data_IF_949011415708
#
_entry.id   IF_949011415708
#
_cell.length_a   1.000
_cell.length_b   1.000
_cell.length_c   1.000
_cell.angle_alpha   90.00
_cell.angle_beta   90.00
_cell.angle_gamma   90.00
#
_symmetry.space_group_name_H-M   'P 1'
#
loop_
_entity.id
_entity.type
_entity.pdbx_description
1 polymer ?
#
# COMPACT_ATOMS: atom_id res chain seq x y z
N UNK A 1 -8.43 -52.97 0.97
CA UNK A 1 -9.32 -51.91 0.88
C UNK A 1 -8.69 -50.65 0.88
N UNK A 2 -8.35 -50.30 -1.07
CA UNK A 2 -8.25 -49.39 -1.15
C UNK A 2 -9.05 -48.36 -1.50
N UNK A 3 -9.10 -47.32 -0.15
CA UNK A 3 -10.01 -45.96 -0.26
C UNK A 3 -8.99 -45.08 -0.67
N UNK A 4 -9.68 -44.25 -2.43
CA UNK A 4 -8.98 -43.22 -2.54
C UNK A 4 -9.25 -42.08 -1.87
N UNK A 5 -8.03 -41.48 -1.60
CA UNK A 5 -8.35 -40.43 -1.06
C UNK A 5 -9.14 -39.25 -1.60
N UNK A 6 -10.10 -38.43 -1.29
CA UNK A 6 -11.11 -37.76 -2.29
C UNK A 6 -9.70 -36.11 -2.96
N UNK A 7 -9.92 -36.80 -4.17
CA UNK A 7 -9.38 -35.31 -4.66
C UNK A 7 -10.02 -33.89 -4.29
N UNK A 8 -9.43 -32.91 -3.57
CA UNK A 8 -9.50 -31.85 -3.12
C UNK A 8 -9.68 -31.19 -4.25
N UNK A 9 -11.01 -30.93 -4.67
CA UNK A 9 -11.58 -29.74 -5.70
C UNK A 9 -10.52 -28.84 -6.03
N UNK A 10 -9.99 -28.71 -7.30
CA UNK A 10 -9.22 -27.38 -7.59
C UNK A 10 -10.09 -25.90 -7.44
N UNK A 11 -9.89 -25.27 -7.27
CA UNK A 11 -11.05 -23.79 -7.10
C UNK A 11 -10.19 -22.75 -7.29
N UNK A 12 -9.97 -22.55 -8.64
CA UNK A 12 -9.42 -21.01 -9.28
C UNK A 12 -10.14 -19.85 -9.13
N UNK A 13 -9.63 -19.31 -8.85
CA UNK A 13 -10.15 -17.70 -8.56
C UNK A 13 -9.69 -16.79 -9.13
N UNK A 14 -9.66 -16.29 -10.20
CA UNK A 14 -9.20 -15.11 -11.00
C UNK A 14 -9.96 -13.97 -11.17
N UNK A 15 -9.29 -12.71 -11.25
CA UNK A 15 -10.16 -11.23 -11.52
C UNK A 15 -8.74 -10.70 -12.66
N UNK A 16 -9.73 -10.14 -13.49
CA UNK A 16 -8.54 -9.11 -14.20
C UNK A 16 -9.68 -7.95 -14.72
N UNK A 17 -9.57 -7.09 -13.77
CA UNK A 17 -9.92 -5.54 -13.65
C UNK A 17 -8.92 -4.75 -13.57
N UNK A 18 -9.17 -3.55 -13.99
CA UNK A 18 -8.19 -2.03 -13.60
C UNK A 18 -8.07 -1.92 -11.73
N UNK A 19 -7.22 -1.53 -11.62
CA UNK A 19 -7.43 -1.36 -10.24
C UNK A 19 -7.56 -0.04 -10.38
N UNK A 20 -7.09 0.36 -8.87
CA UNK A 20 -7.03 1.88 -8.75
C UNK A 20 -6.69 3.01 -9.39
N UNK A 21 -7.62 3.68 -9.80
CA UNK A 21 -6.41 5.11 -10.73
C UNK A 21 -6.13 6.01 -9.28
N UNK A 22 -4.57 6.72 -9.65
CA UNK A 22 -4.00 7.91 -8.66
C UNK A 22 -3.59 8.93 -9.97
N UNK A 23 -3.72 9.97 -9.64
CA UNK A 23 -3.46 11.11 -10.34
C UNK A 23 -2.36 11.98 -9.29
N UNK A 24 -0.96 12.44 -9.28
CA UNK A 24 -0.73 13.00 -8.32
C UNK A 24 0.50 14.27 -9.03
N UNK A 25 0.55 15.23 -7.94
CA UNK A 25 1.57 16.82 -8.46
C UNK A 25 2.66 16.51 -7.62
N UNK A 26 3.47 17.04 -8.10
CA UNK A 26 4.95 17.72 -6.93
C UNK A 26 5.29 18.95 -7.28
N UNK A 27 5.93 19.91 -6.05
CA UNK A 27 5.77 20.78 -6.14
C UNK A 27 7.01 21.57 -5.37
N UNK A 28 8.04 21.92 -6.07
CA UNK A 28 9.46 22.28 -5.09
C UNK A 28 9.31 23.23 -4.54
N UNK A 29 8.97 23.81 -3.13
CA UNK A 29 8.73 24.47 -2.03
C UNK A 29 10.20 25.35 -2.27
N UNK A 30 11.26 24.77 -1.65
CA UNK A 30 12.61 25.35 -1.98
C UNK A 30 13.22 24.67 -2.21
N UNK A 31 14.40 25.89 -3.32
CA UNK A 31 15.56 24.81 -4.06
C UNK A 31 16.45 24.42 -2.63
N UNK A 32 17.16 23.51 -2.99
CA UNK A 32 18.59 23.51 -2.24
C UNK A 32 19.40 24.50 -2.37
N UNK A 33 19.86 25.15 -1.42
CA UNK A 33 21.00 25.73 -1.01
C UNK A 33 22.23 25.40 -0.16
N UNK A 34 23.81 26.23 0.16
CA UNK A 34 24.32 25.43 0.76
C UNK A 34 24.39 25.43 2.43
N UNK A 35 23.24 26.26 3.20
CA UNK A 35 22.48 26.06 3.81
C UNK A 35 21.12 25.78 4.43
N UNK A 36 20.44 25.34 3.05
CA UNK A 36 18.95 24.36 3.53
C UNK A 36 18.60 23.46 2.27
N UNK A 37 17.62 22.60 2.56
CA UNK A 37 17.59 21.23 2.30
C UNK A 37 16.44 22.32 0.93
N UNK A 38 16.45 20.64 -0.53
CA UNK A 38 15.79 20.94 -1.43
C UNK A 38 14.28 20.61 -0.38
N UNK A 39 13.14 20.87 -0.56
CA UNK A 39 12.01 20.63 -0.17
C UNK A 39 10.72 20.60 -1.20
N UNK A 40 10.53 19.31 -1.32
CA UNK A 40 9.18 19.09 -2.49
C UNK A 40 8.07 18.37 -1.64
N UNK A 41 7.06 19.31 -2.17
CA UNK A 41 5.79 19.14 -1.37
C UNK A 41 5.16 17.89 -2.28
N UNK A 42 4.35 16.85 -2.36
CA UNK A 42 3.71 16.11 -2.85
C UNK A 42 2.30 15.59 -2.39
N UNK A 43 1.51 15.97 -3.78
CA UNK A 43 0.20 15.44 -3.22
C UNK A 43 -0.30 14.39 -4.74
N UNK A 44 -0.92 13.34 -3.68
CA UNK A 44 -1.56 12.30 -4.83
C UNK A 44 -3.08 12.23 -4.61
N UNK A 45 -4.17 12.07 -5.20
CA UNK A 45 -5.69 11.78 -5.31
C UNK A 45 -5.59 10.28 -5.44
N UNK A 46 -5.89 8.84 -4.99
CA UNK A 46 -6.66 8.20 -5.63
C UNK A 46 -8.07 7.71 -5.72
N UNK A 47 -8.27 7.21 -6.75
CA UNK A 47 -10.01 7.04 -7.03
C UNK A 47 -10.39 5.38 -7.12
N UNK A 48 -11.40 4.96 -6.24
CA UNK A 48 -11.51 3.44 -6.08
C UNK A 48 -12.41 3.32 -7.45
N UNK A 49 -11.50 2.59 -8.40
CA UNK A 49 -11.95 2.57 -9.52
C UNK A 49 -11.77 0.91 -10.02
N UNK A 50 -10.88 0.20 -8.87
CA UNK A 50 -11.30 -0.56 -8.76
C UNK A 50 -12.19 -1.82 -8.45
N UNK A 51 -12.47 -2.88 -8.43
CA UNK A 51 -12.95 -3.67 -7.10
C UNK A 51 -12.15 -3.76 -6.06
N UNK A 52 -13.50 -3.79 -5.44
CA UNK A 52 -13.07 -3.02 -3.67
C UNK A 52 -13.54 -5.04 -3.00
N UNK A 53 -12.94 -4.80 -1.74
CA UNK A 53 -13.14 -6.38 -1.51
C UNK A 53 -14.54 -5.77 -0.71
N UNK A 54 -14.81 -5.59 -0.45
CA UNK A 54 -16.47 -5.72 0.73
C UNK A 54 -17.40 -6.14 -0.27
N UNK A 55 -18.42 -6.87 0.13
CA UNK A 55 -19.34 -7.51 -0.52
C UNK A 55 -19.30 -8.76 -1.85
N UNK A 56 -17.56 -9.02 -1.29
CA UNK A 56 -16.69 -10.37 -1.81
C UNK A 56 -17.17 -11.57 -1.06
N UNK A 57 -18.09 -12.28 -1.71
CA UNK A 57 -19.28 -13.32 -1.29
C UNK A 57 -17.84 -14.95 -0.97
N UNK A 58 -17.86 -15.02 0.58
CA UNK A 58 -16.98 -16.57 0.28
C UNK A 58 -17.81 -17.37 0.09
N UNK A 59 -17.83 -18.72 -0.54
CA UNK A 59 -18.31 -20.24 -0.55
C UNK A 59 -18.00 -21.15 -0.26
N UNK A 60 -18.32 -22.23 0.06
CA UNK A 60 -17.41 -23.53 0.27
C UNK A 60 -16.89 -23.80 -1.37
N UNK A 61 -15.50 -24.55 -0.94
CA UNK A 61 -15.46 -25.26 -2.23
C UNK A 61 -15.97 -26.88 -2.32
N UNK A 62 -16.08 -27.01 -3.46
CA UNK A 62 -16.59 -28.34 -3.59
C UNK A 62 -15.85 -29.53 -2.73
N UNK A 63 -16.86 -30.32 -2.67
CA UNK A 63 -16.19 -31.41 -1.76
C UNK A 63 -14.81 -31.25 -0.86
N UNK A 64 -14.99 -29.55 0.01
CA UNK A 64 -14.03 -29.62 0.64
C UNK A 64 -15.00 -28.45 1.80
N UNK A 65 -15.43 -29.08 3.22
CA UNK A 65 -16.56 -27.97 3.93
C UNK A 65 -15.50 -27.18 5.19
N UNK A 66 -14.29 -27.30 5.08
CA UNK A 66 -13.34 -26.82 6.05
C UNK A 66 -13.17 -25.63 5.11
N UNK A 67 -12.93 -25.40 3.49
CA UNK A 67 -12.28 -24.32 3.32
C UNK A 67 -13.48 -23.69 2.31
N UNK A 68 -13.24 -22.66 2.57
CA UNK A 68 -14.38 -21.23 2.08
C UNK A 68 -13.06 -20.26 0.98
N UNK A 69 -13.44 -20.26 -0.32
CA UNK A 69 -12.75 -19.52 -1.39
C UNK A 69 -13.91 -18.29 -1.56
N UNK A 70 -13.57 -16.96 -1.91
CA UNK A 70 -13.97 -15.36 -2.44
C UNK A 70 -14.30 -15.75 -3.40
N UNK A 71 -15.58 -15.85 -3.78
CA UNK A 71 -16.24 -15.61 -5.38
C UNK A 71 -15.03 -15.00 -6.65
N UNK A 72 -14.66 -14.01 -6.02
CA UNK A 72 -13.41 -12.96 -6.95
C UNK A 72 -12.58 -12.75 -5.98
N UNK A 73 -11.75 -11.69 -6.26
CA UNK A 73 -10.32 -11.57 -6.19
C UNK A 73 -10.71 -9.56 -5.73
N UNK A 74 -10.37 -8.73 -5.07
CA UNK A 74 -10.00 -7.52 -5.38
C UNK A 74 -9.38 -6.83 -5.95
N UNK A 75 -9.11 -5.85 -6.53
CA UNK A 75 -8.31 -4.99 -7.40
C UNK A 75 -7.82 -3.67 -6.80
N UNK A 76 -8.77 -3.31 -6.04
CA UNK A 76 -8.74 -1.71 -5.29
C UNK A 76 -9.51 -1.78 -3.66
N UNK A 77 -9.45 -1.01 -3.21
CA UNK A 77 -9.81 -1.06 -1.60
C UNK A 77 -11.21 -0.21 -1.56
N UNK A 78 -11.46 0.37 -2.73
CA UNK A 78 -13.46 1.40 -2.68
C UNK A 78 -13.48 2.30 -2.12
N UNK A 79 -12.32 2.58 -2.09
CA UNK A 79 -12.44 4.50 -1.01
C UNK A 79 -11.52 5.19 -1.53
N UNK A 80 -11.87 6.85 -1.58
CA UNK A 80 -11.05 8.05 -2.06
C UNK A 80 -9.81 7.86 -0.87
N UNK A 81 -9.04 8.06 -1.98
CA UNK A 81 -7.70 8.33 -0.88
C UNK A 81 -6.50 9.81 -0.96
N UNK A 82 -6.32 10.43 -0.18
CA UNK A 82 -6.17 11.56 -0.64
C UNK A 82 -4.61 11.63 0.23
N UNK A 83 -3.75 11.43 -0.51
CA UNK A 83 -2.20 11.55 0.41
C UNK A 83 -1.53 12.98 0.22
N UNK A 84 -0.59 13.08 1.36
CA UNK A 84 0.02 14.32 1.11
C UNK A 84 1.36 14.50 1.58
N UNK A 85 2.71 14.55 1.45
CA UNK A 85 4.04 14.73 2.25
C UNK A 85 4.83 15.69 1.53
N UNK A 86 5.75 15.62 2.74
CA UNK A 86 7.14 16.02 1.94
C UNK A 86 8.35 15.34 1.82
N UNK A 87 8.89 16.22 1.32
CA UNK A 87 10.62 15.28 0.63
C UNK A 87 11.66 16.22 0.86
N UNK A 88 12.39 15.98 1.88
CA UNK A 88 13.78 17.34 1.99
C UNK A 88 15.04 16.37 1.33
N UNK A 89 15.68 17.22 0.91
CA UNK A 89 17.16 16.26 -0.05
C UNK A 89 18.41 17.21 0.53
N UNK A 90 19.11 16.64 0.72
CA UNK A 90 20.51 17.66 1.24
C UNK A 90 21.55 16.86 0.54
N UNK A 91 22.29 17.38 -0.55
CA UNK A 91 23.31 17.13 -0.70
C UNK A 91 25.17 17.36 -0.22
N UNK A 92 25.37 16.94 0.78
CA UNK A 92 26.84 16.80 1.41
C UNK A 92 27.96 16.00 0.42
N UNK A 93 28.47 16.62 -0.12
CA UNK A 93 29.63 15.94 -0.92
C UNK A 93 30.62 15.12 0.11
N UNK A 94 31.13 13.39 0.22
CA UNK A 94 30.00 12.98 -1.40
C UNK A 94 28.74 12.02 -0.30
N UNK A 95 27.94 12.74 0.11
CA UNK A 95 26.60 12.14 0.66
C UNK A 95 25.82 12.77 0.16
N UNK A 96 24.38 12.20 -0.01
CA UNK A 96 22.99 12.82 -0.25
C UNK A 96 22.37 12.31 1.13
N UNK A 97 21.99 13.01 1.82
CA UNK A 97 20.90 12.86 2.79
C UNK A 97 19.21 13.20 2.20
N UNK A 98 18.55 12.10 2.62
CA UNK A 98 17.05 12.43 2.43
C UNK A 98 15.69 12.54 3.45
N UNK A 99 15.34 12.91 3.92
CA UNK A 99 13.72 12.57 4.44
C UNK A 99 12.85 12.83 3.87
N UNK A 100 11.25 11.87 4.64
CA UNK A 100 10.77 12.28 4.16
C UNK A 100 9.25 12.08 5.26
N UNK A 101 8.18 12.44 4.97
CA UNK A 101 6.84 12.68 5.91
C UNK A 101 5.61 12.76 5.09
N UNK A 102 4.79 11.82 5.17
CA UNK A 102 3.61 11.99 4.76
C UNK A 102 2.31 11.41 5.59
N UNK A 103 1.50 11.96 4.99
CA UNK A 103 0.09 11.25 5.59
C UNK A 103 -0.96 10.78 4.36
N UNK A 104 -1.19 10.18 4.55
CA UNK A 104 -2.86 9.41 3.55
C UNK A 104 -4.04 9.42 4.48
N UNK A 105 -5.06 10.40 3.82
CA UNK A 105 -6.46 9.79 4.56
C UNK A 105 -7.31 9.46 3.25
N UNK A 106 -8.07 8.26 4.36
CA UNK A 106 -9.06 7.54 3.19
C UNK A 106 -10.29 7.53 3.48
N UNK A 107 -11.36 8.93 2.87
CA UNK A 107 -12.46 8.75 3.36
C UNK A 107 -13.45 7.88 2.99
N UNK A 108 -14.31 7.81 4.27
CA UNK A 108 -15.37 6.65 4.84
C UNK A 108 -15.96 7.12 3.52
N UNK A 109 -16.75 5.43 3.14
CA UNK A 109 -17.64 5.04 1.84
C UNK A 109 -18.70 4.66 2.57
N UNK A 110 -19.51 4.79 1.88
CA UNK A 110 -21.33 3.78 2.40
C UNK A 110 -20.98 2.63 1.12
N UNK A 111 -21.56 1.47 1.47
CA UNK A 111 -22.03 0.30 0.32
C UNK A 111 -22.73 0.00 0.63
N UNK A 112 -23.19 -0.50 -0.89
CA UNK A 112 -24.71 -1.44 -0.64
C UNK A 112 -24.83 -2.79 -0.21
N UNK A 113 -23.71 -3.22 -0.12
CA UNK A 113 -23.19 -4.57 1.03
C UNK A 113 -22.01 -4.35 1.04
N UNK A 114 -21.91 -5.07 2.40
CA UNK A 114 -20.97 -5.15 3.29
C UNK A 114 -20.35 -6.74 3.52
N UNK A 115 -21.47 -7.73 3.26
CA UNK A 115 -21.63 -8.87 3.92
C UNK A 115 -20.81 -9.42 3.06
N UNK A 116 -19.62 -11.04 3.46
CA UNK A 116 -19.47 -12.01 3.23
C UNK A 116 -20.18 -13.27 2.95
N UNK A 117 -20.91 -13.10 3.33
CA UNK A 117 -22.13 -14.31 3.31
C UNK A 117 -22.90 -14.49 2.46
N UNK A 118 -23.17 -15.63 1.69
CA UNK A 118 -23.68 -15.65 0.51
C UNK A 118 -24.96 -15.77 0.71
N UNK A 119 -25.58 -15.95 2.15
CA UNK A 119 -26.83 -15.94 2.33
C UNK A 119 -27.36 -14.82 2.34
N UNK A 120 -26.48 -13.76 2.86
CA UNK A 120 -27.21 -11.97 3.76
C UNK A 120 -26.20 -10.84 2.88
N UNK A 121 -26.95 -10.23 2.42
CA UNK A 121 -27.15 -9.03 1.96
C UNK A 121 -27.19 -7.70 3.38
N UNK A 122 -26.05 -6.78 3.76
CA UNK A 122 -26.51 -5.40 4.10
C UNK A 122 -25.69 -4.39 3.68
N UNK A 123 -26.06 -3.25 3.80
CA UNK A 123 -25.46 -2.26 3.56
C UNK A 123 -24.51 -1.79 4.76
N UNK A 124 -23.61 -0.88 4.67
CA UNK A 124 -22.92 0.09 5.90
C UNK A 124 -21.78 0.74 5.45
N UNK A 125 -20.97 1.36 6.29
CA UNK A 125 -19.95 2.69 6.45
C UNK A 125 -18.36 1.88 6.43
N UNK A 126 -17.56 1.85 5.94
CA UNK A 126 -16.38 1.65 5.98
C UNK A 126 -15.24 2.77 6.21
N UNK A 127 -14.56 2.76 6.99
CA UNK A 127 -13.54 3.85 7.45
C UNK A 127 -12.46 2.81 7.49
N UNK A 128 -11.44 3.22 6.62
CA UNK A 128 -10.18 2.20 6.31
C UNK A 128 -8.96 3.11 7.47
N UNK A 129 -9.52 4.00 7.59
CA UNK A 129 -8.21 4.66 9.00
C UNK A 129 -7.41 4.91 8.19
N UNK A 130 -6.67 6.32 8.39
CA UNK A 130 -5.73 7.23 7.86
C UNK A 130 -4.16 6.24 8.45
N UNK A 131 -3.19 7.11 7.39
CA UNK A 131 -2.20 6.20 7.73
C UNK A 131 -0.95 7.47 7.67
N UNK A 132 0.66 7.40 8.32
CA UNK A 132 1.13 8.00 8.71
C UNK A 132 2.61 7.62 7.94
N UNK A 133 3.41 8.38 7.35
CA UNK A 133 5.02 7.18 7.07
C UNK A 133 5.95 8.61 7.07
N UNK A 134 7.02 8.16 7.78
CA UNK A 134 8.03 8.70 8.23
C UNK A 134 9.09 7.60 7.15
N UNK A 135 10.07 8.65 6.98
CA UNK A 135 11.25 7.71 6.22
C UNK A 135 12.35 8.87 6.20
N UNK A 136 13.65 8.46 6.23
CA UNK A 136 15.06 8.77 5.72
C UNK A 136 16.30 8.02 5.32
N UNK A 137 17.05 8.43 4.95
CA UNK A 137 18.41 7.56 4.54
C UNK A 137 19.42 8.43 3.95
N UNK A 138 20.43 7.78 3.19
CA UNK A 138 21.23 8.56 2.78
C UNK A 138 22.04 7.82 1.77
N UNK A 139 22.53 8.22 0.54
CA UNK A 139 23.26 8.08 -0.35
C UNK A 139 24.82 8.42 -0.63
N UNK A 140 25.74 7.82 -1.01
CA UNK A 140 27.45 7.80 -0.55
C UNK A 140 27.65 7.36 -2.24
N UNK A 141 28.26 8.53 -2.70
CA UNK A 141 29.23 7.86 -4.73
C UNK A 141 30.59 7.28 -3.11
N UNK A 142 30.58 6.37 -3.75
CA UNK A 142 32.20 5.67 -3.52
C UNK A 142 33.13 6.15 -4.34
N UNK A 143 32.67 6.04 -5.89
CA UNK A 143 33.38 6.64 -6.55
C UNK A 143 32.70 6.60 -8.25
N UNK A 144 33.26 7.34 -9.41
CA UNK A 144 32.44 8.08 -10.09
C UNK A 144 31.27 7.22 -10.90
N UNK A 145 31.77 5.40 -10.74
CA UNK A 145 30.65 4.55 -11.27
C UNK A 145 29.96 3.90 -9.84
N UNK A 146 30.42 3.66 -8.86
CA UNK A 146 29.92 3.15 -7.74
C UNK A 146 28.94 4.18 -6.40
N UNK A 147 28.04 4.12 -6.39
CA UNK A 147 27.06 4.96 -5.10
C UNK A 147 26.38 3.48 -4.44
N UNK A 148 26.12 3.90 -2.96
CA UNK A 148 25.82 3.03 -2.42
C UNK A 148 24.57 3.69 -1.12
N UNK A 149 23.37 3.45 -1.04
CA UNK A 149 22.04 3.59 -0.45
C UNK A 149 21.99 3.39 0.55
N UNK A 150 21.54 3.49 1.64
CA UNK A 150 20.82 2.91 2.86
C UNK A 150 19.37 3.80 3.20
N UNK A 151 18.37 3.52 3.84
CA UNK A 151 17.27 4.16 3.79
C UNK A 151 16.59 3.30 5.10
N UNK A 152 15.76 4.01 5.71
CA UNK A 152 14.78 3.48 6.90
C UNK A 152 12.96 4.22 6.59
N UNK A 153 12.01 3.38 6.34
CA UNK A 153 11.07 3.59 6.36
C UNK A 153 9.98 3.24 7.27
N UNK A 154 9.27 3.93 7.96
CA UNK A 154 8.04 3.39 8.92
C UNK A 154 6.86 3.98 8.73
N UNK A 155 6.07 3.02 8.39
CA UNK A 155 4.55 3.30 8.24
C UNK A 155 3.62 3.03 9.55
N UNK A 156 2.83 3.99 9.74
CA UNK A 156 1.87 3.93 10.80
C UNK A 156 -0.20 3.61 10.19
N UNK A 157 -0.56 2.62 10.14
CA UNK A 157 -1.80 2.80 9.73
C UNK A 157 -3.02 2.46 10.88
N UNK A 158 -4.14 3.45 10.91
CA UNK A 158 -4.80 3.45 12.01
C UNK A 158 -5.65 2.50 11.90
N UNK A 159 -6.72 1.68 12.92
CA UNK A 159 -7.92 0.80 12.75
C UNK A 159 -8.99 1.22 12.12
N UNK A 160 -9.61 0.29 10.89
CA UNK A 160 -10.28 0.37 10.40
C UNK A 160 -11.65 0.14 11.13
N UNK A 161 -12.23 0.97 10.51
CA UNK A 161 -14.14 0.86 11.20
C UNK A 161 -15.03 0.86 10.44
N UNK A 162 -16.10 -0.55 10.74
CA UNK A 162 -17.45 -0.85 10.08
C UNK A 162 -18.17 -0.18 11.04
N UNK A 163 -19.50 -0.01 10.29
CA UNK A 163 -20.95 0.33 10.36
C UNK A 163 -21.71 -0.12 9.78
N UNK A 164 -22.59 -1.24 10.05
CA UNK A 164 -24.14 -1.80 9.12
C UNK A 164 -25.10 -0.83 9.82
N UNK A 165 -25.81 -0.41 8.16
CA UNK A 165 -26.69 0.44 8.58
C UNK A 165 -28.13 -0.39 9.69
N UNK A 166 -27.96 1.29 10.31
CA UNK A 166 -28.73 0.90 11.88
C UNK A 166 -28.01 0.45 13.03
N UNK A 167 -26.53 0.23 12.64
CA UNK A 167 -25.54 -0.23 13.72
C UNK A 167 -24.56 0.88 14.39
N UNK A 168 -23.60 1.13 15.37
CA UNK A 168 -22.90 1.55 15.97
C UNK A 168 -21.48 1.42 14.73
N UNK A 169 -20.39 2.40 15.17
CA UNK A 169 -19.12 2.11 14.79
C UNK A 169 -18.58 1.02 15.46
N UNK A 170 -18.03 0.46 14.78
CA UNK A 170 -17.37 -0.96 15.39
C UNK A 170 -15.88 -1.07 14.59
N UNK A 171 -14.79 -1.02 15.65
CA UNK A 171 -13.52 -1.33 14.48
C UNK A 171 -13.15 -2.59 14.81
N UNK A 172 -12.45 -3.05 13.14
CA UNK A 172 -12.08 -4.22 12.98
C UNK A 172 -10.99 -4.45 13.91
N UNK A 173 -10.66 -5.73 14.66
CA UNK A 173 -9.85 -5.84 15.92
C UNK A 173 -8.40 -6.49 14.47
N UNK A 174 -7.43 -6.00 14.96
CA UNK A 174 -5.87 -6.63 13.88
C UNK A 174 -5.97 -5.70 12.39
N UNK A 175 -6.68 -4.40 12.32
CA UNK A 175 -6.45 -3.75 11.28
C UNK A 175 -5.07 -2.26 11.59
N UNK A 176 -5.19 -1.95 12.57
CA UNK A 176 -4.11 -1.60 12.63
C UNK A 176 -2.86 -2.14 12.71
N UNK A 177 -2.07 -1.02 11.62
CA UNK A 177 -0.36 -2.19 11.56
C UNK A 177 0.40 -0.81 11.67
N UNK A 178 1.69 -1.02 12.54
CA UNK A 178 3.12 -0.81 12.57
C UNK A 178 4.09 -1.40 11.79
N UNK A 179 4.84 -0.79 10.60
CA UNK A 179 5.17 -1.49 9.66
C UNK A 179 6.59 -0.68 9.64
N UNK A 180 7.89 -0.65 9.21
CA UNK A 180 9.39 -0.64 9.30
C UNK A 180 9.95 -1.27 8.42
N UNK A 181 10.74 -1.06 7.53
CA UNK A 181 11.89 -1.56 6.62
C UNK A 181 12.88 -0.65 6.22
N UNK A 182 14.34 -1.40 6.18
CA UNK A 182 15.55 -1.04 6.17
C UNK A 182 16.14 -1.81 4.73
N UNK A 183 16.48 -0.23 3.85
CA UNK A 183 16.59 -0.92 2.68
C UNK A 183 17.90 -0.58 2.44
N UNK A 184 18.52 -1.57 1.71
CA UNK A 184 20.77 -1.41 1.02
C UNK A 184 20.97 -1.16 -0.13
N UNK A 185 21.13 -0.70 -0.86
CA UNK A 185 20.81 -0.63 -2.10
C UNK A 185 22.59 0.18 -2.71
N UNK A 186 23.02 -0.89 -3.61
CA UNK A 186 23.92 -0.14 -4.47
C UNK A 186 23.84 -0.02 -5.83
N UNK A 187 24.56 0.88 -6.31
CA UNK A 187 24.16 1.18 -8.08
C UNK A 187 25.49 1.34 -8.47
N UNK A 188 26.18 0.50 -9.94
CA UNK A 188 27.61 0.39 -10.12
C UNK A 188 26.93 0.92 -11.79
N UNK A 189 27.67 2.08 -12.05
CA UNK A 189 27.27 2.26 -13.59
C UNK A 189 28.29 1.47 -14.26
N UNK A 190 27.77 0.59 -15.00
CA UNK A 190 28.65 -0.34 -16.34
C UNK A 190 29.31 0.39 -17.08
N UNK A 191 28.19 1.39 -18.07
CA UNK A 191 28.84 2.03 -19.41
C UNK A 191 27.90 3.46 -18.90
N UNK A 192 28.29 5.04 -19.75
CA UNK A 192 27.81 5.91 -19.55
C UNK A 192 25.80 5.93 -19.60
N UNK A 193 25.76 4.64 -20.26
CA UNK A 193 24.10 4.61 -20.77
C UNK A 193 23.60 3.27 -19.84
N UNK A 194 24.34 2.66 -19.02
CA UNK A 194 23.92 1.06 -18.28
C UNK A 194 24.62 1.63 -17.13
N UNK A 195 23.57 1.30 -16.51
CA UNK A 195 24.00 1.05 -14.86
C UNK A 195 23.25 -0.51 -14.13
N UNK A 196 23.80 -0.68 -13.17
CA UNK A 196 22.92 -2.00 -12.56
C UNK A 196 22.67 -1.76 -11.18
N UNK A 197 21.32 -1.56 -10.85
CA UNK A 197 20.83 -1.51 -9.29
C UNK A 197 20.92 -2.47 -9.00
N UNK A 198 20.97 -2.92 -7.09
CA UNK A 198 20.71 -3.97 -6.82
C UNK A 198 20.36 -3.39 -5.12
N UNK A 199 18.38 -4.11 -4.79
CA UNK A 199 18.02 -3.62 -3.40
C UNK A 199 18.16 -4.65 -2.82
N UNK A 200 18.06 -4.72 -1.52
CA UNK A 200 17.68 -5.72 -0.55
C UNK A 200 17.11 -4.97 0.39
N UNK A 201 16.04 -5.41 1.28
CA UNK A 201 14.98 -4.76 2.23
C UNK A 201 14.51 -5.91 2.46
#
# INVERSE_FOLDING_TARGET
VGGSAPTLGDHDVSNSDIGDVSAGAYYRIFPETPTSPDVVWNVRVKAPTGKYPNGIKFRQVPNNTNLSAPDDLPTGNGVWTLSTGLTFVKTIDPAILFANVGYAHNFTRKFSDISSDPANSYGGEVDLGNSYQLGGGLAFALNERMSMSMSYAHRFAQKSRIKKDGESWQSIIGSDSSSGSLNFGVTYAMTDHLSMVTNVG
#
